data_IF_113370210810
#
_entry.id   IF_113370210810
#
_cell.length_a   1.000
_cell.length_b   1.000
_cell.length_c   1.000
_cell.angle_alpha   90.00
_cell.angle_beta   90.00
_cell.angle_gamma   90.00
#
_symmetry.space_group_name_H-M   'P 1'
#
loop_
_entity.id
_entity.type
_entity.pdbx_description
1 polymer ?
#
# COMPACT_ATOMS: atom_id res chain seq x y z
N UNK A 1 11.79 6.70 16.92
CA UNK A 1 11.43 5.56 17.74
C UNK A 1 10.20 5.08 17.36
N UNK A 2 9.81 4.75 15.81
CA UNK A 2 8.49 4.24 15.64
C UNK A 2 7.71 3.21 16.54
N UNK A 3 8.09 2.61 17.59
CA UNK A 3 7.61 1.84 18.84
C UNK A 3 7.05 2.55 19.24
N UNK A 4 6.94 3.60 19.75
CA UNK A 4 6.20 4.64 20.33
C UNK A 4 5.24 5.18 19.80
N UNK A 5 4.75 5.28 18.39
CA UNK A 5 3.96 6.00 17.71
C UNK A 5 2.83 4.14 17.82
N UNK A 6 3.80 3.13 17.10
CA UNK A 6 2.78 2.34 16.81
C UNK A 6 2.09 1.61 18.39
N UNK A 7 2.20 1.42 19.66
CA UNK A 7 1.93 1.86 20.90
C UNK A 7 0.79 3.07 21.26
N UNK A 8 1.22 4.21 20.48
CA UNK A 8 -0.11 5.64 20.66
C UNK A 8 -0.97 4.97 19.81
N UNK A 9 -0.83 4.67 18.63
CA UNK A 9 -1.70 4.11 17.70
C UNK A 9 -2.60 3.17 18.27
N UNK A 10 -2.50 2.22 19.04
CA UNK A 10 -2.89 0.70 19.46
C UNK A 10 -3.54 1.39 21.20
N UNK A 11 -2.70 2.61 21.62
CA UNK A 11 -3.91 3.24 22.82
C UNK A 11 -5.03 4.19 22.13
N UNK A 12 -5.30 4.98 21.05
CA UNK A 12 -5.65 5.26 20.22
C UNK A 12 -6.77 4.86 19.64
N UNK A 13 -6.72 3.74 18.93
CA UNK A 13 -7.65 2.66 18.27
C UNK A 13 -8.19 1.82 19.69
N UNK A 14 -7.67 1.33 20.23
CA UNK A 14 -8.67 1.11 21.36
C UNK A 14 -9.97 1.67 22.00
N UNK A 15 -9.67 2.91 21.40
CA UNK A 15 -10.80 4.26 21.98
C UNK A 15 -12.12 4.37 20.48
N UNK A 16 -11.91 3.74 19.55
CA UNK A 16 -12.82 3.46 18.88
C UNK A 16 -13.82 2.44 18.98
N UNK A 17 -15.33 2.84 19.01
CA UNK A 17 -16.20 1.74 19.13
C UNK A 17 -16.64 1.58 17.47
N UNK A 18 -15.76 0.98 17.11
CA UNK A 18 -16.34 0.15 15.79
C UNK A 18 -17.18 -1.37 15.45
N UNK A 19 -17.86 -1.55 15.13
CA UNK A 19 -18.45 -3.21 14.97
C UNK A 19 -17.59 -3.72 13.49
N UNK A 20 -17.21 -4.92 14.29
CA UNK A 20 -16.08 -5.51 13.36
C UNK A 20 -17.24 -6.50 12.48
N UNK A 21 -18.45 -6.97 13.23
CA UNK A 21 -19.27 -7.60 12.21
C UNK A 21 -20.12 -6.16 10.99
N UNK A 22 -20.05 -5.25 10.96
CA UNK A 22 -20.55 -4.16 10.05
C UNK A 22 -19.49 -3.90 9.14
N UNK A 23 -17.99 -3.34 9.67
CA UNK A 23 -16.90 -2.78 8.96
C UNK A 23 -15.30 -3.53 9.39
N UNK A 24 -15.00 -3.85 7.94
CA UNK A 24 -13.62 -3.95 8.26
C UNK A 24 -12.90 -3.12 8.07
N UNK A 25 -12.16 -2.82 9.31
CA UNK A 25 -11.26 -1.71 9.07
C UNK A 25 -9.50 -2.42 8.87
N UNK A 26 -9.04 -1.64 7.40
CA UNK A 26 -7.46 -2.30 6.90
C UNK A 26 -6.80 -0.96 7.03
N UNK A 27 -5.90 -1.12 8.16
CA UNK A 27 -4.82 0.06 7.94
C UNK A 27 -3.96 0.17 6.56
N UNK A 28 -3.61 0.90 6.09
CA UNK A 28 -2.24 1.27 5.25
C UNK A 28 -1.40 1.54 5.56
N UNK A 29 -0.55 0.74 4.80
CA UNK A 29 1.31 1.35 4.77
C UNK A 29 0.91 2.71 4.13
N UNK A 30 2.08 3.71 4.88
CA UNK A 30 2.13 5.19 4.05
C UNK A 30 3.28 5.36 3.21
N UNK A 31 3.30 6.56 2.42
CA UNK A 31 5.16 6.41 1.82
C UNK A 31 5.85 7.74 3.03
N UNK A 32 7.09 7.53 3.03
CA UNK A 32 7.94 8.27 3.37
C UNK A 32 7.30 9.80 3.73
N UNK A 33 7.62 10.10 2.43
CA UNK A 33 6.98 11.74 2.06
C UNK A 33 6.29 12.10 1.83
N UNK A 34 4.58 11.62 2.42
CA UNK A 34 3.32 12.65 2.16
C UNK A 34 3.02 13.61 1.36
N UNK A 35 2.05 14.13 0.99
CA UNK A 35 2.23 15.83 -0.09
C UNK A 35 0.68 15.82 0.28
N UNK A 36 1.43 16.78 1.79
CA UNK A 36 -0.41 16.77 2.42
C UNK A 36 -0.42 18.76 2.73
N UNK A 37 -1.51 19.35 2.83
CA UNK A 37 -1.52 20.37 2.96
C UNK A 37 -0.81 21.78 2.08
N UNK A 38 -0.75 21.33 0.75
CA UNK A 38 0.16 21.93 -0.35
C UNK A 38 2.08 21.95 0.71
N UNK A 39 2.21 20.87 0.91
CA UNK A 39 3.27 20.79 1.25
C UNK A 39 3.84 19.30 1.74
N UNK A 40 5.36 18.87 1.31
CA UNK A 40 6.04 17.26 1.80
C UNK A 40 5.75 17.49 2.86
N UNK A 41 5.77 16.45 3.43
CA UNK A 41 5.90 16.11 5.27
C UNK A 41 6.85 14.66 5.28
N UNK A 42 7.55 14.83 6.43
CA UNK A 42 7.79 13.33 6.69
C UNK A 42 7.19 12.22 7.36
N UNK A 43 7.07 10.97 6.97
CA UNK A 43 5.85 10.36 7.87
C UNK A 43 6.84 9.53 8.59
N UNK A 44 6.24 9.41 9.88
CA UNK A 44 6.79 8.59 11.18
C UNK A 44 6.38 7.30 11.69
N UNK A 45 5.12 6.56 10.76
CA UNK A 45 4.45 5.55 11.31
C UNK A 45 3.95 4.80 10.13
N UNK A 46 3.48 3.18 10.07
CA UNK A 46 3.11 2.81 9.40
C UNK A 46 3.73 2.55 8.04
N UNK A 47 5.10 2.80 7.88
CA UNK A 47 6.43 2.73 6.93
C UNK A 47 6.54 1.41 6.78
N UNK A 48 6.53 0.85 8.53
CA UNK A 48 7.79 -0.60 8.44
C UNK A 48 6.83 -1.80 8.55
N UNK A 49 6.74 -2.95 8.00
CA UNK A 49 5.87 -3.97 7.87
C UNK A 49 5.85 -4.09 9.26
N UNK A 50 6.96 -4.59 10.01
CA UNK A 50 6.96 -5.08 11.33
C UNK A 50 5.70 -3.81 12.14
N UNK A 51 6.10 -2.76 12.37
CA UNK A 51 5.04 -1.83 13.03
C UNK A 51 3.35 -2.30 12.39
N UNK A 52 2.99 -2.22 10.77
CA UNK A 52 2.05 -2.85 10.62
C UNK A 52 1.61 -4.35 11.11
N UNK A 53 2.56 -5.14 11.24
CA UNK A 53 2.20 -6.72 11.31
C UNK A 53 1.85 -6.29 12.70
N UNK A 54 2.59 -5.56 13.94
CA UNK A 54 2.26 -5.53 15.38
C UNK A 54 0.70 -5.04 15.36
N UNK A 55 0.88 -3.93 14.71
CA UNK A 55 -0.45 -3.15 15.07
C UNK A 55 -2.23 -4.05 14.48
N UNK A 56 -1.66 -4.66 13.29
CA UNK A 56 -2.89 -5.52 12.83
C UNK A 56 -3.19 -6.79 13.81
N UNK A 57 -2.32 -7.54 14.08
CA UNK A 57 -2.35 -8.68 14.62
C UNK A 57 -3.10 -8.44 16.63
N UNK A 58 -2.48 -7.24 16.93
CA UNK A 58 -2.78 -6.95 18.11
C UNK A 58 -4.48 -6.79 17.89
N UNK A 59 -5.04 -6.18 17.43
CA UNK A 59 -6.42 -6.24 17.22
C UNK A 59 -7.32 -7.30 15.94
N UNK A 60 -6.39 -7.89 15.45
CA UNK A 60 -6.94 -9.38 14.48
C UNK A 60 -7.67 -8.60 13.15
N UNK A 61 -6.43 -7.47 12.76
CA UNK A 61 -7.15 -6.83 11.39
C UNK A 61 -6.51 -7.26 10.09
N UNK A 62 -6.66 -6.81 8.73
CA UNK A 62 -6.38 -7.36 7.87
C UNK A 62 -5.28 -5.81 7.54
N UNK A 63 -5.09 -5.52 6.39
CA UNK A 63 -4.04 -4.72 5.72
C UNK A 63 -4.07 -4.58 4.49
N UNK A 64 -4.61 -3.16 4.33
CA UNK A 64 -4.41 -2.43 2.72
C UNK A 64 -2.74 -2.12 2.96
N UNK A 65 -2.61 -2.81 1.38
CA UNK A 65 -1.22 -3.09 0.90
C UNK A 65 -1.10 -2.17 -0.38
N UNK A 66 -0.51 -0.69 -0.13
CA UNK A 66 -0.33 0.14 -1.22
C UNK A 66 1.35 -0.41 -1.73
N UNK A 67 1.04 -0.82 -2.93
CA UNK A 67 2.32 -1.19 -3.62
C UNK A 67 3.18 0.46 -3.96
N UNK A 68 3.04 1.22 -4.04
CA UNK A 68 3.64 2.97 -4.61
C UNK A 68 4.32 3.38 -3.40
N UNK A 69 3.60 3.37 -2.42
CA UNK A 69 4.11 3.81 -0.82
C UNK A 69 5.35 2.97 -0.81
N UNK A 70 5.02 1.53 -0.79
CA UNK A 70 5.93 0.46 0.26
C UNK A 70 7.35 1.11 -0.94
N UNK A 71 7.06 1.14 -2.22
CA UNK A 71 8.43 1.12 -3.53
C UNK A 71 8.99 2.70 -2.26
N UNK A 72 7.99 3.50 -2.69
CA UNK A 72 8.87 4.86 -2.24
C UNK A 72 9.38 4.97 -0.93
N UNK A 73 8.86 4.15 0.01
CA UNK A 73 9.95 3.45 1.62
C UNK A 73 10.56 2.87 0.90
N UNK A 74 10.90 1.47 0.34
CA UNK A 74 11.92 0.99 0.08
C UNK A 74 13.13 1.78 -0.87
N UNK A 75 12.50 2.81 -1.44
CA UNK A 75 13.72 3.50 -2.13
C UNK A 75 14.34 4.44 -1.46
N UNK A 76 13.93 4.85 -0.32
CA UNK A 76 14.24 6.09 0.49
C UNK A 76 15.25 4.88 1.52
N UNK A 77 15.24 3.91 1.80
CA UNK A 77 16.11 2.89 2.80
C UNK A 77 16.48 1.99 2.00
N UNK A 78 16.61 1.74 0.94
CA UNK A 78 17.28 0.76 -0.05
C UNK A 78 16.85 -0.78 0.60
N UNK A 79 15.47 -0.80 0.80
CA UNK A 79 15.40 -2.29 0.98
C UNK A 79 14.71 -2.72 -0.11
N UNK A 80 14.98 -4.11 -0.39
CA UNK A 80 14.30 -4.67 -1.54
C UNK A 80 12.79 -4.98 -1.42
N UNK A 81 11.77 -4.28 -2.40
CA UNK A 81 10.49 -4.24 -2.73
C UNK A 81 9.76 -5.68 -2.45
N UNK A 82 10.16 -6.86 -3.35
CA UNK A 82 10.01 -7.82 -2.88
C UNK A 82 10.17 -8.69 -1.52
N UNK A 83 11.05 -8.23 -1.22
CA UNK A 83 11.42 -8.54 0.31
C UNK A 83 10.18 -8.26 0.92
N UNK A 84 9.84 -6.91 1.18
CA UNK A 84 9.01 -5.63 2.20
C UNK A 84 7.38 -6.67 1.83
N UNK A 85 7.39 -6.92 0.20
CA UNK A 85 5.73 -7.42 -0.20
C UNK A 85 5.72 -8.68 0.24
N UNK A 86 6.75 -9.66 0.52
CA UNK A 86 6.90 -11.26 1.32
C UNK A 86 6.48 -10.97 2.83
N UNK A 87 6.74 -10.36 3.27
CA UNK A 87 7.11 -10.17 4.73
C UNK A 87 5.38 -9.59 5.29
N UNK A 88 4.41 -8.56 4.11
CA UNK A 88 3.32 -8.11 4.84
C UNK A 88 2.20 -9.07 4.27
N UNK A 89 2.60 -9.53 3.33
CA UNK A 89 1.13 -10.33 2.77
C UNK A 89 0.52 -11.09 3.37
N UNK A 90 1.00 -11.87 4.23
CA UNK A 90 0.17 -13.02 5.24
C UNK A 90 -0.81 -11.74 5.59
N UNK A 91 -0.74 -10.82 5.89
CA UNK A 91 -2.04 -10.33 6.83
C UNK A 91 -3.04 -9.10 5.83
N UNK A 92 -2.13 -9.18 4.39
CA UNK A 92 -3.04 -8.03 3.68
C UNK A 92 -4.56 -8.71 3.00
N UNK A 93 -5.53 -8.20 2.79
CA UNK A 93 -6.93 -8.10 2.41
C UNK A 93 -7.32 -7.73 1.41
N UNK A 94 -6.65 -5.82 1.22
CA UNK A 94 -6.57 -5.12 0.27
C UNK A 94 -5.44 -4.85 -0.48
N UNK A 95 -5.01 -4.38 -1.91
CA UNK A 95 -4.07 -3.81 -2.60
C UNK A 95 -4.52 -2.64 -3.16
N UNK A 96 -4.06 -1.16 -3.12
CA UNK A 96 -3.66 0.11 -3.74
C UNK A 96 -2.73 -0.72 -4.92
N UNK A 97 -2.73 0.05 -6.29
CA UNK A 97 -2.06 -0.45 -6.77
C UNK A 97 -2.12 1.02 -8.25
N UNK A 98 -0.46 1.16 -7.62
CA UNK A 98 0.19 2.11 -9.12
C UNK A 98 1.58 2.45 -9.08
N UNK A 99 1.83 3.23 -9.91
CA UNK A 99 3.31 2.72 -9.96
C UNK A 99 4.09 3.98 -9.33
N UNK A 100 5.61 3.83 -9.13
CA UNK A 100 6.58 5.20 -8.59
C UNK A 100 7.78 5.08 -9.18
N UNK A 101 8.40 6.47 -9.06
CA UNK A 101 9.83 6.32 -8.93
C UNK A 101 10.37 7.65 -7.86
N UNK A 102 11.32 7.00 -7.42
CA UNK A 102 12.46 7.71 -6.80
C UNK A 102 11.86 7.75 -5.48
N UNK A 103 11.81 8.27 -4.33
CA UNK A 103 11.19 8.67 -2.61
C UNK A 103 10.07 9.32 -2.56
N UNK A 104 9.57 10.07 -3.79
CA UNK A 104 8.17 10.96 -3.51
C UNK A 104 7.29 10.89 -5.06
N UNK A 105 8.01 10.23 -6.21
CA UNK A 105 7.10 10.42 -7.16
C UNK A 105 5.68 8.87 -7.18
N UNK A 106 4.68 9.45 -6.67
CA UNK A 106 3.82 8.83 -6.03
C UNK A 106 2.40 8.76 -7.13
N UNK A 107 1.88 7.26 -7.50
CA UNK A 107 0.84 7.37 -8.25
C UNK A 107 0.90 7.36 -9.67
N UNK A 108 2.03 7.21 -10.34
CA UNK A 108 2.03 7.18 -11.57
C UNK A 108 1.17 6.00 -12.23
N UNK A 109 1.10 6.31 -13.15
CA UNK A 109 0.28 5.23 -14.38
C UNK A 109 2.01 4.11 -14.34
N UNK A 110 0.66 2.50 -14.16
CA UNK A 110 1.87 1.61 -14.34
C UNK A 110 2.19 1.51 -15.94
N UNK A 111 3.91 1.23 -15.42
CA UNK A 111 4.82 1.24 -16.09
C UNK A 111 5.28 2.84 -16.72
N UNK A 112 4.71 3.63 -16.43
CA UNK A 112 5.29 5.14 -16.27
C UNK A 112 6.52 5.44 -14.87
N UNK A 113 6.50 4.68 -13.98
CA UNK A 113 7.29 4.88 -12.74
C UNK A 113 8.62 3.32 -12.99
N UNK A 114 8.89 3.23 -11.74
CA UNK A 114 10.47 2.13 -11.61
C UNK A 114 10.29 1.16 -10.94
N UNK A 115 8.96 0.63 -10.92
CA UNK A 115 8.06 -0.57 -10.03
C UNK A 115 8.53 -2.04 -10.81
N UNK A 116 9.31 -2.88 -10.58
CA UNK A 116 9.72 -3.85 -11.25
C UNK A 116 8.27 -5.10 -10.75
N UNK A 117 6.75 -4.95 -11.04
CA UNK A 117 5.61 -5.39 -10.94
C UNK A 117 6.10 -6.91 -11.10
N UNK A 118 6.84 -7.17 -12.18
CA UNK A 118 6.82 -8.88 -12.42
C UNK A 118 7.57 -9.62 -11.27
N UNK A 119 8.41 -8.87 -10.42
CA UNK A 119 9.09 -9.33 -9.44
C UNK A 119 8.15 -9.12 -7.65
N UNK A 120 7.48 -8.11 -7.95
CA UNK A 120 6.55 -7.68 -6.80
C UNK A 120 5.54 -8.64 -6.94
N UNK A 121 4.59 -9.25 -8.00
CA UNK A 121 3.92 -10.11 -8.56
C UNK A 121 3.89 -11.29 -8.07
N UNK A 122 4.64 -12.17 -7.97
CA UNK A 122 5.02 -13.37 -7.76
C UNK A 122 5.22 -13.42 -6.39
N UNK A 123 5.02 -12.36 -5.42
CA UNK A 123 5.27 -12.86 -4.20
C UNK A 123 3.75 -12.57 -3.62
N UNK A 124 2.84 -11.48 -4.78
CA UNK A 124 1.27 -11.99 -4.45
C UNK A 124 0.43 -12.99 -4.90
N UNK A 125 0.70 -13.38 -5.67
CA UNK A 125 0.33 -14.74 -6.44
C UNK A 125 -0.08 -15.42 -5.86
N UNK A 126 0.62 -16.55 -4.24
CA UNK A 126 -0.21 -17.23 -3.60
C UNK A 126 -1.35 -16.54 -2.60
N UNK A 127 -1.70 -14.97 -2.74
CA UNK A 127 -2.92 -14.99 -1.61
C UNK A 127 -4.00 -14.21 -2.11
N UNK A 128 -5.33 -14.17 -1.64
CA UNK A 128 -6.27 -14.25 -1.88
C UNK A 128 -6.50 -12.48 -1.49
N UNK A 129 -7.13 -11.47 -2.26
CA UNK A 129 -6.84 -10.54 -2.06
C UNK A 129 -8.11 -9.74 -2.46
N UNK A 130 -8.96 -8.44 -2.75
CA UNK A 130 -9.35 -7.54 -3.88
C UNK A 130 -8.12 -6.55 -3.98
N UNK A 131 -8.50 -5.63 -5.24
CA UNK A 131 -7.44 -4.74 -5.52
C UNK A 131 -8.48 -3.71 -6.53
N UNK A 132 -7.58 -2.24 -5.83
CA UNK A 132 -7.58 -1.14 -7.22
C UNK A 132 -7.06 -0.81 -7.07
N UNK A 133 -6.90 0.26 -9.10
CA UNK A 133 -5.99 1.08 -8.78
C UNK A 133 -6.01 2.67 -8.52
N UNK A 134 -5.03 3.20 -7.73
CA UNK A 134 -5.11 4.43 -7.16
C UNK A 134 -3.95 5.53 -8.45
N UNK A 135 -4.38 5.37 -9.40
CA UNK A 135 -3.51 6.61 -10.33
C UNK A 135 -3.86 7.89 -10.12
N UNK A 136 -3.07 8.90 -9.71
CA UNK A 136 -3.06 9.97 -9.21
C UNK A 136 -3.61 10.52 -10.49
N UNK A 137 -5.01 11.35 -10.24
CA UNK A 137 -6.01 11.97 -10.99
C UNK A 137 -6.82 11.32 -12.45
N UNK A 138 -6.75 9.92 -11.67
CA UNK A 138 -7.03 8.79 -12.40
C UNK A 138 -8.46 8.78 -12.70
N UNK A 139 -9.28 9.32 -12.00
CA UNK A 139 -10.80 9.14 -12.04
C UNK A 139 -10.97 10.67 -13.00
N UNK A 140 -10.28 11.52 -13.53
CA UNK A 140 -10.70 12.68 -14.65
C UNK A 140 -11.09 12.00 -15.68
N UNK A 141 -11.43 12.61 -16.73
CA UNK A 141 -11.74 12.46 -18.04
C UNK A 141 -12.36 11.03 -17.65
N UNK A 142 -13.23 11.13 -16.85
CA UNK A 142 -14.18 9.92 -16.87
C UNK A 142 -13.73 8.74 -16.23
N UNK A 143 -12.92 8.70 -15.46
CA UNK A 143 -11.99 7.69 -15.13
C UNK A 143 -10.98 6.63 -15.74
N UNK A 144 -10.18 7.99 -17.12
CA UNK A 144 -9.44 7.21 -18.19
C UNK A 144 -8.49 7.03 -17.32
N UNK A 145 -7.70 7.39 -16.52
CA UNK A 145 -6.23 6.89 -16.18
C UNK A 145 -6.37 5.52 -14.97
N UNK A 146 -7.88 5.52 -14.39
CA UNK A 146 -8.10 3.89 -13.36
C UNK A 146 -8.17 3.29 -14.94
N UNK A 147 -9.07 3.30 -15.52
CA UNK A 147 -9.20 2.65 -16.79
C UNK A 147 -8.27 1.96 -17.75
N UNK A 148 -6.93 2.99 -18.07
CA UNK A 148 -6.01 2.36 -18.61
C UNK A 148 -5.25 1.14 -17.99
N UNK A 149 -4.94 2.00 -16.30
CA UNK A 149 -4.20 1.01 -15.41
C UNK A 149 -4.79 -0.20 -15.74
N UNK A 150 -5.80 -0.90 -15.26
CA UNK A 150 -6.93 -2.01 -15.23
C UNK A 150 -6.41 -2.48 -16.39
N UNK A 151 -6.94 -1.60 -17.73
CA UNK A 151 -6.22 -2.82 -19.26
C UNK A 151 -4.59 -2.69 -19.37
N UNK A 152 -3.69 -2.44 -18.93
CA UNK A 152 -2.46 -2.62 -18.85
C UNK A 152 -1.87 -4.25 -17.93
N UNK A 153 -2.66 -3.71 -16.71
CA UNK A 153 -3.14 -5.28 -16.22
C UNK A 153 -3.39 -6.25 -16.62
N UNK A 154 -4.45 -6.45 -16.87
CA UNK A 154 -5.54 -7.36 -17.58
C UNK A 154 -4.67 -7.75 -18.92
N UNK A 155 -3.85 -7.09 -19.83
CA UNK A 155 -3.26 -7.31 -20.79
C UNK A 155 -1.80 -8.23 -20.15
N UNK A 156 -0.92 -8.06 -19.22
CA UNK A 156 0.07 -8.27 -18.96
C UNK A 156 0.26 -9.30 -17.98
N UNK A 157 -0.81 -8.87 -17.24
CA UNK A 157 -0.65 -10.25 -15.86
C UNK A 157 -2.23 -11.21 -16.05
N UNK A 158 -2.62 -10.91 -16.86
CA UNK A 158 -4.28 -11.91 -16.70
C UNK A 158 -3.70 -13.56 -17.60
N UNK A 159 -3.11 -14.16 -16.81
CA UNK A 159 -2.90 -15.26 -17.02
C UNK A 159 -4.16 -15.78 -15.63
N UNK A 160 -5.14 -16.07 -16.29
CA UNK A 160 -6.44 -16.71 -15.56
C UNK A 160 -6.36 -16.32 -14.52
N UNK A 161 -7.34 -14.96 -14.12
CA UNK A 161 -8.24 -15.05 -12.93
C UNK A 161 -9.78 -15.29 -13.46
#
# INVERSE_FOLDING_TARGET
DTSILTKRAIQNFKKLNYDSNLIDILPENLPPRPWYLGGEWFQHGFMLTKDMIEFCNYFDLGITYDICHASLYCNEFGIDLADYTREIMPLVKHIHISDAYGNNGEGVQIGEGSIDFDKVLKEVEPYEFTWMPEIWSGHLHQGSGTYKCMQILNKKYSKEL
#
